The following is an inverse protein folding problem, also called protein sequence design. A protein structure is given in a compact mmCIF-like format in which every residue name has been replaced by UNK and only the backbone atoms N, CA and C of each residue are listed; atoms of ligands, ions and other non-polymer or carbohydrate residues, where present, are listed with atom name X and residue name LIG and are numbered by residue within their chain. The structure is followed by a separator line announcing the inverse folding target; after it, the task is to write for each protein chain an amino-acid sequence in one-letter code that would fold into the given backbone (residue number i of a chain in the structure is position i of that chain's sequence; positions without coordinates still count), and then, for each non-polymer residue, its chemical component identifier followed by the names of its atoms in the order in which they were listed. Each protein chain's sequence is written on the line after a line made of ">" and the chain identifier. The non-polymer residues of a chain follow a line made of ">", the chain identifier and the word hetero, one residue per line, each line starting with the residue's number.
data_IF_754123767075
#
_entry.id   IF_754123767075
#
_cell.length_a   1.000
_cell.length_b   1.000
_cell.length_c   1.000
_cell.angle_alpha   90.00
_cell.angle_beta   90.00
_cell.angle_gamma   90.00
#
_symmetry.space_group_name_H-M   'P 1'
#
loop_
_entity.id
_entity.type
_entity.pdbx_description
1 polymer ?
#
# COMPACT_ATOMS: atom_id res chain seq x y z
N UNK A 1 5.75 -0.44 -14.12
CA UNK A 1 6.18 -1.46 -12.74
C UNK A 1 7.17 -0.08 -12.58
N UNK A 2 7.05 0.07 -11.21
CA UNK A 2 8.20 0.71 -10.48
C UNK A 2 9.47 0.00 -10.46
N UNK A 3 10.40 1.27 -9.83
CA UNK A 3 11.91 0.31 -9.28
C UNK A 3 11.45 -0.84 -8.53
N UNK A 4 11.45 -0.01 -6.95
CA UNK A 4 11.03 -0.98 -6.25
C UNK A 4 10.33 -2.85 -6.69
N UNK A 5 9.50 -2.90 -7.46
CA UNK A 5 8.57 -3.82 -7.97
C UNK A 5 9.90 -4.74 -8.92
N UNK A 6 10.67 -4.36 -10.06
CA UNK A 6 11.68 -4.71 -11.18
C UNK A 6 12.75 -4.77 -10.65
N UNK A 7 13.53 -3.83 -9.55
CA UNK A 7 15.38 -3.97 -9.98
C UNK A 7 16.06 -3.66 -8.48
N UNK A 8 14.77 -3.77 -7.09
CA UNK A 8 15.37 -3.57 -6.21
C UNK A 8 14.69 -4.23 -4.92
N UNK A 9 13.65 -4.60 -5.02
CA UNK A 9 12.68 -6.11 -3.98
C UNK A 9 12.35 -6.69 -5.02
N UNK A 10 12.36 -6.92 -5.94
CA UNK A 10 11.26 -8.24 -6.90
C UNK A 10 11.80 -9.49 -6.57
N UNK A 11 12.87 -9.61 -6.00
CA UNK A 11 13.54 -10.97 -5.86
C UNK A 11 13.15 -12.35 -5.62
N UNK A 12 11.94 -11.40 -4.09
CA UNK A 12 11.77 -12.29 -3.16
C UNK A 12 12.47 -12.66 -1.92
N UNK A 13 13.87 -11.86 -2.04
CA UNK A 13 14.46 -11.90 -0.76
C UNK A 13 13.89 -11.03 0.52
N UNK A 14 12.63 -10.71 0.57
CA UNK A 14 12.23 -10.23 1.75
C UNK A 14 10.71 -10.32 1.76
N UNK A 15 10.83 -11.81 1.27
CA UNK A 15 9.30 -12.11 1.01
C UNK A 15 8.62 -12.24 0.40
N UNK A 16 7.78 -11.48 -0.92
CA UNK A 16 6.93 -10.98 -1.99
C UNK A 16 7.91 -10.66 -3.19
N UNK A 17 7.91 -11.36 -4.20
CA UNK A 17 8.57 -11.29 -5.41
C UNK A 17 7.59 -10.91 -6.42
N UNK A 18 8.24 -10.48 -7.85
CA UNK A 18 7.53 -9.74 -8.51
C UNK A 18 6.88 -11.09 -9.10
N UNK A 19 7.57 -12.04 -8.71
CA UNK A 19 6.67 -13.60 -9.62
C UNK A 19 4.94 -14.14 -8.90
N UNK A 20 5.56 -13.92 -7.57
CA UNK A 20 4.15 -14.26 -6.63
C UNK A 20 2.65 -12.47 -7.51
N UNK A 21 3.42 -11.49 -7.15
CA UNK A 21 2.81 -10.49 -7.47
C UNK A 21 2.18 -11.22 -8.92
N UNK A 22 3.19 -11.16 -9.85
CA UNK A 22 1.91 -11.53 -11.15
C UNK A 22 0.84 -12.53 -11.01
N UNK A 23 0.94 -13.91 -10.28
CA UNK A 23 0.55 -14.99 -10.31
C UNK A 23 -1.02 -14.04 -8.97
N UNK A 24 -0.33 -13.48 -8.39
CA UNK A 24 -1.88 -12.77 -7.11
C UNK A 24 -2.80 -12.11 -8.50
N UNK A 25 -2.04 -11.30 -9.46
CA UNK A 25 -2.65 -10.14 -10.15
C UNK A 25 -3.63 -11.44 -11.23
N UNK A 26 -2.87 -12.23 -11.51
CA UNK A 26 -3.64 -13.25 -12.74
C UNK A 26 -5.05 -13.64 -11.87
N UNK A 27 -4.85 -14.33 -10.97
CA UNK A 27 -6.18 -14.62 -9.84
C UNK A 27 -6.96 -14.06 -9.92
N UNK A 28 -6.52 -12.51 -9.05
CA UNK A 28 -7.40 -11.73 -8.84
C UNK A 28 -8.05 -10.77 -10.00
N UNK A 29 -7.64 -10.80 -11.47
CA UNK A 29 -8.08 -10.12 -12.72
C UNK A 29 -8.77 -10.85 -13.67
N UNK A 30 -7.91 -12.34 -13.51
CA UNK A 30 -8.37 -13.09 -14.59
C UNK A 30 -7.33 -13.06 -15.89
N UNK A 31 -7.57 -13.83 -16.59
CA UNK A 31 -6.89 -13.53 -18.45
C UNK A 31 -7.68 -12.37 -18.75
N UNK A 32 -6.91 -11.00 -19.21
CA UNK A 32 -7.15 -10.04 -19.93
C UNK A 32 -7.24 -8.69 -18.72
N UNK A 33 -6.42 -8.63 -18.61
CA UNK A 33 -5.80 -7.36 -17.36
C UNK A 33 -5.83 -5.95 -18.48
N UNK A 34 -5.91 -5.79 -19.65
CA UNK A 34 -5.74 -4.93 -20.07
C UNK A 34 -6.98 -3.54 -19.53
N UNK A 35 -7.94 -4.29 -19.54
CA UNK A 35 -9.19 -3.39 -19.39
C UNK A 35 -9.46 -3.35 -17.90
N UNK A 36 -8.59 -3.25 -16.87
CA UNK A 36 -8.87 -3.28 -15.40
C UNK A 36 -9.78 -2.18 -14.75
N UNK A 37 -11.04 -2.49 -13.78
CA UNK A 37 -11.76 -1.82 -13.15
C UNK A 37 -11.23 -1.17 -12.59
N UNK A 38 -11.11 0.70 -11.98
CA UNK A 38 -10.39 1.14 -11.34
C UNK A 38 -11.02 0.73 -9.61
N UNK A 39 -12.12 0.18 -9.93
CA UNK A 39 -12.40 -0.75 -8.31
C UNK A 39 -10.96 -2.06 -8.13
N UNK A 40 -10.38 -2.40 -9.01
CA UNK A 40 -9.33 -3.43 -8.65
C UNK A 40 -8.35 -2.76 -8.84
N UNK A 41 -7.52 -2.04 -9.57
CA UNK A 41 -6.77 -1.11 -9.46
C UNK A 41 -7.16 0.40 -9.45
N UNK A 42 -7.01 0.12 -8.06
CA UNK A 42 -7.46 2.13 -7.58
C UNK A 42 -6.56 2.82 -7.66
N UNK A 43 -5.37 3.20 -8.25
CA UNK A 43 -4.31 3.90 -9.08
C UNK A 43 -4.56 4.26 -10.44
N UNK A 44 -5.96 3.49 -10.82
CA UNK A 44 -6.35 3.51 -12.57
C UNK A 44 -7.87 4.64 -11.61
N UNK A 45 -8.56 4.89 -10.67
CA UNK A 45 -9.53 5.55 -10.43
C UNK A 45 -9.30 7.27 -10.57
N UNK A 46 -10.61 7.90 -10.29
CA UNK A 46 -10.29 9.10 -9.61
C UNK A 46 -10.59 8.74 -8.10
N UNK A 47 -9.61 9.43 -7.37
CA UNK A 47 -9.36 9.83 -5.84
C UNK A 47 -10.21 11.03 -5.74
N UNK A 48 -11.10 11.55 -6.24
CA UNK A 48 -11.68 12.81 -6.06
C UNK A 48 -13.07 12.02 -5.28
N UNK A 49 -13.45 13.19 -3.76
CA UNK A 49 -14.42 12.61 -2.90
C UNK A 49 -13.95 12.10 -2.25
N UNK A 50 -12.66 11.24 -1.44
CA UNK A 50 -12.38 10.58 -0.98
C UNK A 50 -12.27 11.42 0.59
N UNK A 51 -12.57 11.31 1.97
CA UNK A 51 -12.45 12.53 2.86
C UNK A 51 -11.00 12.13 3.52
N UNK A 52 -10.74 10.95 3.62
CA UNK A 52 -9.18 10.79 4.11
C UNK A 52 -8.55 9.65 3.96
N UNK A 53 -7.39 9.38 3.55
CA UNK A 53 -6.61 8.21 3.68
C UNK A 53 -5.44 7.89 4.84
N UNK A 54 -5.43 6.80 5.61
CA UNK A 54 -3.96 6.10 6.03
C UNK A 54 -3.27 5.61 5.16
N UNK A 55 -2.09 5.72 4.59
CA UNK A 55 -1.48 5.03 3.73
C UNK A 55 -0.24 4.38 4.76
N UNK A 56 0.27 2.49 4.92
CA UNK A 56 1.37 2.13 5.56
C UNK A 56 2.03 1.46 4.37
N UNK A 57 3.23 2.10 4.61
CA UNK A 57 4.12 1.87 3.57
C UNK A 57 5.36 0.60 4.28
N UNK A 58 5.71 -0.60 3.21
CA UNK A 58 7.23 -0.94 3.55
C UNK A 58 8.24 -0.71 2.77
N UNK A 59 9.58 -0.53 3.47
CA UNK A 59 10.65 -0.18 3.22
C UNK A 59 11.29 -1.16 1.95
N UNK A 60 10.73 -2.28 2.88
CA UNK A 60 11.76 -3.41 1.93
C UNK A 60 10.55 -4.25 1.06
N UNK A 61 10.48 -3.71 0.55
CA UNK A 61 8.60 -4.25 -0.19
C UNK A 61 9.08 -3.90 -1.89
N UNK A 62 8.75 -4.82 -2.69
CA UNK A 62 8.52 -4.60 -4.10
C UNK A 62 7.29 -3.43 -4.28
N UNK A 63 5.79 -3.23 -3.80
CA UNK A 63 5.14 -2.45 -3.99
C UNK A 63 4.91 -0.85 -2.96
N UNK A 64 6.68 -0.49 -2.69
CA UNK A 64 7.16 0.60 -2.14
C UNK A 64 6.57 1.67 -2.90
N UNK A 65 7.16 1.77 -3.84
CA UNK A 65 6.94 2.90 -4.73
C UNK A 65 5.34 2.89 -5.24
N UNK A 66 4.90 1.76 -5.20
CA UNK A 66 3.46 1.93 -5.27
C UNK A 66 2.61 2.39 -4.26
N UNK A 67 2.78 2.51 -2.87
CA UNK A 67 2.51 3.29 -2.02
C UNK A 67 2.79 4.67 -2.25
N UNK A 68 3.84 4.81 -2.50
CA UNK A 68 4.30 6.43 -3.00
C UNK A 68 3.89 6.96 -3.70
N UNK A 69 3.45 6.51 -4.92
CA UNK A 69 2.65 7.01 -6.28
C UNK A 69 1.30 7.47 -5.49
N UNK A 70 0.64 6.37 -5.12
CA UNK A 70 -0.99 6.40 -4.09
C UNK A 70 -0.82 7.57 -3.35
N UNK A 71 -0.08 8.00 -2.59
CA UNK A 71 0.50 9.08 -1.47
C UNK A 71 0.36 10.61 -2.83
N UNK A 72 1.03 10.26 -3.66
CA UNK A 72 1.17 11.23 -4.67
C UNK A 72 -0.17 11.58 -5.22
N UNK A 73 -0.84 11.00 -5.80
CA UNK A 73 -2.10 10.68 -6.56
C UNK A 73 -3.11 11.70 -5.64
N UNK A 74 -3.17 10.96 -4.38
CA UNK A 74 -3.97 11.63 -3.34
C UNK A 74 -3.91 12.68 -3.01
N UNK A 75 -2.58 13.54 -2.81
CA UNK A 75 -2.14 14.70 -2.93
C UNK A 75 -2.72 15.84 -3.94
N UNK A 76 -2.60 15.13 -5.37
CA UNK A 76 -2.89 15.82 -6.73
C UNK A 76 -4.73 15.68 -6.51
N UNK A 77 -5.21 15.08 -5.85
CA UNK A 77 -6.77 14.88 -5.85
C UNK A 77 -7.05 15.86 -4.77
N UNK A 78 -6.41 16.81 -3.70
CA UNK A 78 -6.69 17.39 -2.59
C UNK A 78 -7.36 16.33 -1.79
N UNK A 79 -7.05 15.23 -1.83
CA UNK A 79 -7.25 14.17 -0.29
C UNK A 79 -6.32 14.61 0.74
N UNK A 80 -7.08 14.41 1.60
CA UNK A 80 -5.95 14.33 3.14
C UNK A 80 -5.78 12.96 3.45
N UNK A 81 -4.18 13.07 3.56
CA UNK A 81 -3.94 11.72 4.01
C UNK A 81 -3.03 11.65 5.00
N UNK A 82 -2.94 10.25 5.96
CA UNK A 82 -1.70 10.45 6.52
C UNK A 82 -0.75 9.13 6.19
N UNK A 83 0.74 9.21 6.08
CA UNK A 83 1.67 8.17 5.05
C UNK A 83 2.73 7.83 6.35
N UNK A 84 2.79 6.82 6.46
CA UNK A 84 3.58 6.30 7.63
C UNK A 84 4.47 4.93 6.66
N UNK A 85 5.52 4.98 6.46
CA UNK A 85 7.01 4.45 5.65
C UNK A 85 7.54 3.72 7.24
N UNK A 86 7.67 2.24 6.72
CA UNK A 86 8.53 1.62 7.64
C UNK A 86 9.77 1.45 6.96
N UNK A 87 10.64 1.77 7.40
CA UNK A 87 11.76 1.45 6.72
C UNK A 87 12.30 0.05 6.69
N UNK A 88 12.37 -0.24 7.48
CA UNK A 88 13.04 -1.94 7.81
C UNK A 88 11.73 -2.89 7.60
N UNK A 89 10.84 -2.54 7.59
CA UNK A 89 9.40 -3.44 7.29
C UNK A 89 9.51 -4.22 5.91
N UNK A 90 9.29 -5.82 5.85
CA UNK A 90 9.04 -6.53 4.91
C UNK A 90 7.62 -6.58 4.37
N UNK A 91 7.06 -6.93 3.32
CA UNK A 91 5.46 -7.09 2.97
C UNK A 91 5.20 -8.42 4.00
N UNK A 92 3.70 -7.74 4.38
CA UNK A 92 3.00 -8.82 5.16
C UNK A 92 4.09 -8.43 6.70
N UNK A 93 4.36 -8.01 7.13
CA UNK A 93 4.74 -7.40 8.78
C UNK A 93 3.92 -7.50 9.82
N UNK A 94 3.05 -7.06 9.70
CA UNK A 94 1.61 -7.09 10.01
C UNK A 94 1.17 -8.00 10.98
N UNK A 95 1.69 -9.65 9.98
CA UNK A 95 1.27 -10.75 10.62
C UNK A 95 2.60 -11.35 10.75
N UNK A 96 3.24 -11.35 10.58
CA UNK A 96 4.89 -11.66 11.09
C UNK A 96 4.97 -11.46 12.86
N UNK A 97 5.67 -12.41 13.50
CA UNK A 97 5.68 -12.68 15.50
C UNK A 97 6.88 -11.82 15.65
N UNK A 98 7.94 -11.95 14.86
CA UNK A 98 9.05 -11.56 15.06
C UNK A 98 9.16 -9.79 15.22
N UNK A 99 7.64 -9.45 14.14
CA UNK A 99 7.59 -7.66 14.08
C UNK A 99 6.68 -7.14 14.89
N UNK A 100 6.04 -8.11 16.19
CA UNK A 100 4.63 -7.65 16.90
C UNK A 100 5.00 -6.21 17.46
N UNK A 101 6.19 -6.04 17.82
CA UNK A 101 5.93 -4.47 18.35
C UNK A 101 5.80 -3.53 17.45
N UNK A 102 6.44 -3.75 16.10
CA UNK A 102 6.84 -2.94 15.09
C UNK A 102 5.02 -2.88 14.41
N UNK A 103 4.51 -3.71 14.11
CA UNK A 103 3.14 -4.07 13.91
C UNK A 103 2.19 -3.07 15.05
N UNK A 104 2.29 -3.42 15.98
CA UNK A 104 1.53 -2.62 16.73
C UNK A 104 1.45 -1.60 17.15
N UNK A 105 2.49 -0.82 16.91
CA UNK A 105 2.89 0.20 16.66
C UNK A 105 2.38 1.01 15.52
N UNK A 106 2.34 0.22 14.56
CA UNK A 106 1.98 0.49 12.91
C UNK A 106 0.02 0.31 13.19
N UNK A 107 -0.79 -0.58 13.78
CA UNK A 107 -2.21 -0.50 13.56
C UNK A 107 -2.48 0.48 15.09
N UNK A 108 -1.60 0.94 16.08
CA UNK A 108 -1.99 1.70 16.79
C UNK A 108 -2.26 3.29 16.00
N UNK A 109 -1.21 3.63 15.71
CA UNK A 109 -1.65 4.89 14.38
C UNK A 109 -2.73 4.92 13.62
N UNK A 110 -2.86 3.48 12.93
CA UNK A 110 -4.15 3.61 11.57
C UNK A 110 -5.26 3.61 12.50
N UNK A 111 -5.15 2.86 13.89
CA UNK A 111 -6.58 3.20 14.57
C UNK A 111 -6.88 4.78 15.12
N UNK A 112 -5.55 5.31 15.40
CA UNK A 112 -5.72 6.30 15.93
C UNK A 112 -6.21 7.48 15.09
N UNK A 113 -5.59 7.15 13.76
CA UNK A 113 -6.04 8.10 12.35
C UNK A 113 -7.38 7.75 12.12
N UNK A 114 -8.16 6.54 12.25
CA UNK A 114 -9.54 6.28 11.67
C UNK A 114 -10.34 6.68 12.98
N UNK A 115 -9.87 6.74 14.18
CA UNK A 115 -11.18 7.37 15.35
C UNK A 115 -11.30 8.76 15.13
N UNK A 116 -9.96 9.68 14.83
CA UNK A 116 -9.90 11.42 14.78
C UNK A 116 -10.82 11.13 13.61
N UNK A 117 -10.80 10.44 12.01
CA UNK A 117 -11.60 10.47 10.91
C UNK A 117 -13.13 10.18 11.15
N UNK A 118 -13.29 9.44 12.38
CA UNK A 118 -14.83 9.17 12.38
C UNK A 118 -15.73 10.36 13.41
N UNK A 119 -14.76 10.94 13.74
CA UNK A 119 -14.99 11.97 15.02
C UNK A 119 -15.39 13.62 14.51
N UNK A 120 -14.86 13.25 12.99
CA UNK A 120 -14.84 14.74 12.15
C UNK A 120 -13.64 15.62 12.33
N UNK A 121 -12.46 15.28 13.25
CA UNK A 121 -11.62 16.13 14.12
C UNK A 121 -10.06 16.32 13.00
N UNK A 122 -10.76 16.51 11.95
CA UNK A 122 -9.71 16.79 11.16
C UNK A 122 -10.19 17.91 9.42
#
# INVERSE_FOLDING_TARGET
>A
ETDSYRATFGDGRFGLSRQDMAIFLDLHLGQGRADCDPRALPMRGSHAGLRRAFLLGCGLDPLRDDTRRLAGALAGAGVAFEFLEIPSANHGFLALVEDAALARGALARAASHLARASRGDL
#
